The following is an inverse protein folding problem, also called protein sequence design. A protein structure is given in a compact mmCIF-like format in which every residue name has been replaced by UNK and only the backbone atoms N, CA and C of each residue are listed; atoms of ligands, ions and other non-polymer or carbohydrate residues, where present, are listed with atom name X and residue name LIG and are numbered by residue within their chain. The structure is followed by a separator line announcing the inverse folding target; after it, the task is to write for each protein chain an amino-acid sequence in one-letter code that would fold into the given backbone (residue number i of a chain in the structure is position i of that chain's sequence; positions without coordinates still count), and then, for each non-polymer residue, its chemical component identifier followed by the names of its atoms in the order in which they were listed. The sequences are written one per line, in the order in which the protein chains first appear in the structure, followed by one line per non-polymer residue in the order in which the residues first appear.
data_IF_006999639604
#
_entry.id   IF_006999639604
#
_cell.length_a   1.000
_cell.length_b   1.000
_cell.length_c   1.000
_cell.angle_alpha   90.00
_cell.angle_beta   90.00
_cell.angle_gamma   90.00
#
_symmetry.space_group_name_H-M   'P 1'
#
loop_
_entity.id
_entity.type
_entity.pdbx_description
1 polymer ?
#
# COMPACT_ATOMS: atom_id res chain seq x y z
N UNK A 1 -1.43 37.66 23.09
CA UNK A 1 0.20 37.27 22.58
C UNK A 1 0.17 35.81 24.14
N UNK A 2 -0.57 34.89 23.60
CA UNK A 2 -0.23 33.23 24.38
C UNK A 2 0.42 32.59 23.67
N UNK A 3 1.05 31.58 24.17
CA UNK A 3 1.78 31.06 24.53
C UNK A 3 1.69 29.30 24.16
N UNK A 4 2.53 28.73 23.56
CA UNK A 4 2.46 27.34 22.62
C UNK A 4 2.49 26.43 24.02
N UNK A 5 1.53 25.54 23.70
CA UNK A 5 1.40 24.15 24.50
C UNK A 5 0.34 23.20 24.00
N UNK A 6 0.40 22.23 23.07
CA UNK A 6 -1.16 21.32 23.07
C UNK A 6 -0.85 20.57 21.88
N UNK A 7 0.13 19.71 21.64
CA UNK A 7 0.36 18.75 21.05
C UNK A 7 -0.74 17.54 21.22
N UNK A 8 -1.77 16.96 20.67
CA UNK A 8 -2.42 16.06 20.68
C UNK A 8 -3.83 16.39 19.39
N UNK A 9 -3.35 15.95 18.45
CA UNK A 9 -4.18 15.15 17.42
C UNK A 9 -3.63 13.08 17.42
N UNK A 10 -4.82 12.87 17.83
CA UNK A 10 -4.77 11.38 17.94
C UNK A 10 -4.98 11.17 16.51
N UNK A 11 -4.08 10.80 15.62
CA UNK A 11 -3.79 10.31 14.28
C UNK A 11 -4.07 8.70 14.42
N UNK A 12 -5.57 8.13 14.69
CA UNK A 12 -5.85 7.00 14.70
C UNK A 12 -6.12 6.18 13.36
N UNK A 13 -4.67 6.17 12.81
CA UNK A 13 -4.08 5.60 11.61
C UNK A 13 -5.19 3.98 11.57
N UNK A 14 -6.25 4.09 11.08
CA UNK A 14 -7.48 2.56 11.28
C UNK A 14 -6.88 2.06 9.74
N UNK A 15 -5.65 1.15 9.84
CA UNK A 15 -5.13 -0.10 9.14
C UNK A 15 -6.35 -1.19 8.80
N UNK A 16 -6.81 -0.75 7.45
CA UNK A 16 -7.47 -2.11 7.48
C UNK A 16 -7.00 -2.91 6.34
N UNK A 17 -6.21 -3.72 7.21
CA UNK A 17 -5.73 -4.87 6.19
C UNK A 17 -6.66 -6.08 5.94
N UNK A 18 -6.94 -5.99 5.10
CA UNK A 18 -7.57 -7.31 4.35
C UNK A 18 -6.35 -7.91 4.37
N UNK A 19 -6.59 -9.37 5.76
CA UNK A 19 -6.16 -10.03 5.18
C UNK A 19 -6.77 -11.31 4.32
N UNK A 20 -6.65 -11.49 3.10
CA UNK A 20 -6.82 -12.78 2.22
C UNK A 20 -5.85 -13.84 2.70
N UNK A 21 -6.22 -14.84 2.80
CA UNK A 21 -5.78 -16.45 3.60
C UNK A 21 -5.58 -16.71 1.80
N UNK A 22 -3.50 -17.16 2.24
CA UNK A 22 -3.19 -17.77 1.36
C UNK A 22 -2.84 -19.04 1.79
N UNK A 23 -3.68 -20.17 1.50
CA UNK A 23 -3.74 -21.69 1.39
C UNK A 23 -2.42 -22.48 0.82
N UNK A 24 -2.18 -23.33 2.12
CA UNK A 24 -0.68 -24.12 2.25
C UNK A 24 0.17 -25.08 0.58
N UNK A 25 1.75 -24.44 0.49
CA UNK A 25 2.18 -25.13 -0.05
C UNK A 25 3.48 -25.56 1.18
N UNK A 26 3.05 -27.12 1.48
CA UNK A 26 4.09 -27.98 1.99
C UNK A 26 4.78 -28.43 1.21
N UNK A 27 6.11 -29.20 2.55
CA UNK A 27 6.71 -30.45 2.19
C UNK A 27 8.38 -29.54 2.17
N UNK A 28 8.68 -29.59 3.30
CA UNK A 28 10.34 -30.28 3.63
C UNK A 28 10.73 -31.23 2.84
N UNK A 29 12.06 -31.29 2.14
CA UNK A 29 13.03 -32.13 2.00
C UNK A 29 14.82 -31.60 2.91
N UNK A 30 15.08 -32.19 3.22
CA UNK A 30 16.46 -31.91 3.63
C UNK A 30 17.38 -32.71 2.88
N UNK A 31 18.92 -32.03 2.72
CA UNK A 31 19.64 -32.71 2.43
C UNK A 31 21.33 -31.76 2.59
N UNK A 32 21.94 -32.39 3.18
CA UNK A 32 23.03 -32.00 4.03
C UNK A 32 24.14 -32.76 2.79
N UNK A 33 25.09 -32.05 2.43
CA UNK A 33 26.53 -32.44 2.22
C UNK A 33 27.42 -31.72 1.22
N UNK A 34 28.47 -31.14 1.66
CA UNK A 34 29.45 -31.32 0.55
C UNK A 34 30.02 -30.45 -0.24
N UNK A 35 31.14 -29.90 -0.28
CA UNK A 35 31.04 -28.42 -1.35
C UNK A 35 32.47 -29.31 -2.10
N UNK A 36 31.86 -28.58 -3.64
CA UNK A 36 33.30 -28.89 -4.80
C UNK A 36 32.74 -27.68 -6.12
N UNK A 37 33.60 -26.98 -6.18
CA UNK A 37 33.71 -25.84 -7.63
C UNK A 37 35.21 -26.16 -8.17
N UNK A 38 35.62 -26.12 -9.72
CA UNK A 38 34.11 -25.91 -10.27
C UNK A 38 35.29 -26.12 -11.50
N UNK A 39 33.99 -26.74 -13.21
CA UNK A 39 34.77 -26.82 -14.34
C UNK A 39 33.04 -26.47 -15.48
N UNK A 40 34.13 -25.90 -15.96
CA UNK A 40 33.22 -24.97 -17.29
C UNK A 40 32.55 -26.17 -18.22
N UNK A 41 31.12 -25.71 -18.72
CA UNK A 41 30.61 -26.26 -19.86
C UNK A 41 29.49 -25.10 -19.92
N UNK A 42 29.86 -24.36 -21.43
CA UNK A 42 28.64 -22.99 -21.82
C UNK A 42 27.54 -23.48 -21.86
N UNK A 43 26.71 -23.17 -21.14
CA UNK A 43 25.26 -23.28 -20.92
C UNK A 43 25.21 -21.65 -21.63
N UNK A 44 24.42 -21.24 -23.14
CA UNK A 44 23.41 -20.41 -22.69
C UNK A 44 22.59 -20.11 -21.39
N UNK A 45 23.07 -18.80 -21.02
CA UNK A 45 21.48 -18.80 -19.80
C UNK A 45 20.45 -18.50 -20.86
N UNK A 46 19.11 -19.69 -20.50
CA UNK A 46 18.08 -19.50 -21.15
C UNK A 46 17.47 -18.52 -20.51
N UNK A 47 16.77 -17.64 -21.38
CA UNK A 47 16.36 -16.19 -20.86
C UNK A 47 15.33 -16.70 -19.49
N UNK A 48 15.69 -16.41 -18.54
CA UNK A 48 14.47 -16.32 -17.66
C UNK A 48 13.42 -15.74 -18.41
N UNK A 49 12.43 -16.27 -18.73
CA UNK A 49 11.04 -15.26 -18.95
C UNK A 49 10.88 -14.78 -17.35
N UNK A 50 10.89 -13.74 -17.04
CA UNK A 50 10.43 -13.21 -15.86
C UNK A 50 9.07 -13.29 -16.12
N UNK A 51 8.24 -14.06 -15.61
CA UNK A 51 6.98 -13.95 -15.44
C UNK A 51 7.10 -13.07 -14.27
N UNK A 52 5.75 -11.38 -15.29
CA UNK A 52 5.39 -10.61 -14.84
C UNK A 52 4.81 -11.02 -13.52
N UNK A 53 5.82 -11.06 -12.46
CA UNK A 53 4.91 -10.49 -11.34
C UNK A 53 4.09 -9.38 -11.03
N UNK A 54 3.13 -9.41 -11.15
CA UNK A 54 2.02 -8.33 -11.05
C UNK A 54 2.36 -7.61 -9.91
N UNK A 55 2.18 -6.11 -9.98
CA UNK A 55 2.99 -5.45 -8.68
C UNK A 55 1.84 -5.56 -8.00
N UNK A 56 1.99 -5.66 -6.42
CA UNK A 56 1.14 -5.08 -5.53
C UNK A 56 0.39 -3.96 -4.96
N UNK A 57 -0.83 -3.37 -5.13
CA UNK A 57 -1.45 -2.23 -4.99
C UNK A 57 -1.50 -1.68 -3.92
N UNK A 58 -1.19 -0.88 -3.30
CA UNK A 58 -1.64 0.12 -2.26
C UNK A 58 -2.09 1.15 -2.48
N UNK A 59 -3.28 1.97 -2.10
CA UNK A 59 -3.99 2.86 -1.92
C UNK A 59 -4.02 3.72 -1.17
N UNK A 60 -3.18 4.68 -0.87
CA UNK A 60 -2.93 5.86 -0.45
C UNK A 60 -4.27 6.67 -0.03
N UNK A 61 -5.66 6.53 0.68
CA UNK A 61 -6.61 7.54 0.79
C UNK A 61 -6.72 8.63 1.65
N UNK A 62 -7.03 9.83 1.53
CA UNK A 62 -7.48 10.67 2.46
C UNK A 62 -8.33 11.81 2.31
N UNK A 63 -8.92 12.20 3.37
CA UNK A 63 -10.14 13.41 3.01
C UNK A 63 -9.93 14.91 3.17
N UNK A 64 -8.34 14.90 2.51
CA UNK A 64 -7.67 16.55 2.14
C UNK A 64 -7.78 17.50 3.18
N UNK A 65 -7.98 17.04 4.67
CA UNK A 65 -7.93 18.10 5.35
C UNK A 65 -7.06 18.64 6.17
N UNK A 66 -5.66 17.54 6.26
CA UNK A 66 -4.71 18.05 6.79
C UNK A 66 -3.75 19.29 6.63
N UNK A 67 -3.21 20.03 7.54
CA UNK A 67 -2.78 21.28 7.43
C UNK A 67 -2.07 21.39 6.51
N UNK A 68 -1.67 22.63 5.40
CA UNK A 68 -1.03 22.69 4.31
C UNK A 68 0.55 23.01 4.79
N UNK A 69 0.85 23.97 5.84
CA UNK A 69 2.06 24.09 6.26
C UNK A 69 2.86 23.14 6.93
N UNK A 70 2.53 22.32 7.58
CA UNK A 70 3.38 20.76 7.85
C UNK A 70 2.58 19.39 6.66
N UNK A 71 1.46 19.62 5.98
CA UNK A 71 1.57 18.55 4.87
C UNK A 71 1.01 19.40 3.58
N UNK A 72 1.95 20.28 2.91
CA UNK A 72 1.77 20.92 1.56
C UNK A 72 0.85 19.82 0.49
N UNK A 73 1.41 18.91 0.63
CA UNK A 73 0.91 17.73 -1.00
C UNK A 73 -0.36 16.52 0.26
N UNK A 74 -0.82 17.18 1.66
CA UNK A 74 -1.60 16.10 2.31
C UNK A 74 -0.94 15.08 2.99
N UNK A 75 -1.82 14.22 4.00
CA UNK A 75 -0.97 13.48 4.36
C UNK A 75 -0.66 11.63 3.56
N UNK A 76 -1.84 11.95 2.86
CA UNK A 76 -1.19 11.05 1.81
C UNK A 76 -0.29 11.23 0.69
N UNK A 77 0.21 12.12 0.61
CA UNK A 77 1.05 12.26 -0.26
C UNK A 77 2.53 12.15 0.58
N UNK A 78 2.72 12.74 1.69
CA UNK A 78 3.71 12.33 2.74
C UNK A 78 4.02 10.61 2.98
N UNK A 79 2.77 10.02 2.57
CA UNK A 79 3.11 8.56 2.99
C UNK A 79 3.53 7.81 1.81
N UNK A 80 2.73 8.71 0.34
CA UNK A 80 3.35 8.07 -1.26
C UNK A 80 4.76 8.27 -1.38
N UNK A 81 5.21 9.38 -0.37
CA UNK A 81 6.43 9.90 -0.38
C UNK A 81 7.30 8.96 0.06
N UNK A 82 7.18 8.32 1.34
CA UNK A 82 7.99 7.63 1.96
C UNK A 82 7.53 6.14 1.66
N UNK A 83 6.63 6.14 0.74
CA UNK A 83 6.55 4.35 0.15
C UNK A 83 7.08 4.18 -0.53
N UNK A 84 7.88 5.34 -1.69
CA UNK A 84 8.65 5.33 -3.01
C UNK A 84 10.08 4.07 -3.37
N UNK A 85 10.48 4.32 -2.23
CA UNK A 85 11.52 2.77 -1.99
C UNK A 85 10.89 1.81 -2.67
N UNK A 86 9.89 1.12 -2.12
CA UNK A 86 8.94 0.58 -2.89
C UNK A 86 8.39 -0.07 -3.58
N UNK A 87 8.51 1.11 -4.72
CA UNK A 87 7.94 0.96 -5.96
C UNK A 87 8.32 0.10 -6.69
N UNK A 88 9.54 -0.54 -6.97
CA UNK A 88 9.76 -1.58 -7.44
C UNK A 88 9.07 -3.13 -7.48
N UNK A 89 8.65 -3.51 -6.46
CA UNK A 89 6.97 -4.51 -6.34
C UNK A 89 5.88 -3.76 -5.52
N UNK A 90 5.74 -2.98 -5.86
CA UNK A 90 4.26 -1.83 -5.47
C UNK A 90 4.27 -0.81 -6.13
N UNK A 91 2.57 -0.80 -6.44
CA UNK A 91 2.34 0.14 -7.37
C UNK A 91 1.40 0.89 -6.11
N UNK A 92 1.94 2.13 -6.38
CA UNK A 92 1.61 3.44 -4.95
C UNK A 92 0.41 4.29 -5.83
N UNK A 93 -1.20 4.59 -5.50
CA UNK A 93 -1.70 4.52 -5.55
C UNK A 93 -2.67 6.04 -4.40
N UNK A 94 -2.00 7.21 -5.41
CA UNK A 94 -2.80 8.09 -3.87
C UNK A 94 -4.55 8.67 -4.42
N UNK A 95 -5.12 8.72 -3.52
CA UNK A 95 -6.60 8.94 -3.56
C UNK A 95 -7.20 9.84 -2.55
N UNK A 96 -8.07 10.72 -3.22
CA UNK A 96 -8.53 11.45 -1.85
C UNK A 96 -10.48 11.93 -1.81
N UNK A 97 -10.73 11.82 -1.22
CA UNK A 97 -12.39 12.33 -0.87
C UNK A 97 -12.89 13.02 -1.83
N UNK A 98 -12.19 14.46 -2.39
CA UNK A 98 -12.72 14.93 -3.63
C UNK A 98 -12.41 14.43 -4.57
N UNK A 99 -12.27 13.38 -5.17
CA UNK A 99 -11.95 13.19 -6.42
C UNK A 99 -13.18 11.88 -6.99
N UNK A 100 -13.20 11.93 -8.22
CA UNK A 100 -14.07 11.13 -8.84
C UNK A 100 -14.58 9.39 -8.00
N UNK A 101 -15.73 9.12 -7.86
CA UNK A 101 -16.53 7.80 -6.98
C UNK A 101 -15.28 8.15 -5.34
N UNK A 102 -15.02 9.45 -4.88
CA UNK A 102 -14.24 9.83 -3.65
C UNK A 102 -12.86 8.99 -3.91
N UNK A 103 -12.33 8.95 -5.27
CA UNK A 103 -10.96 8.44 -5.23
C UNK A 103 -11.00 6.76 -5.19
N UNK A 104 -12.11 6.07 -5.04
CA UNK A 104 -12.41 4.78 -4.50
C UNK A 104 -13.14 3.60 -5.97
N UNK A 105 -13.13 4.31 -6.99
CA UNK A 105 -13.84 3.27 -8.24
C UNK A 105 -13.22 1.62 -8.00
N UNK A 106 -14.82 1.06 -8.74
CA UNK A 106 -14.35 -0.01 -7.94
C UNK A 106 -13.45 -1.06 -8.70
N UNK A 107 -12.86 -1.16 -9.65
CA UNK A 107 -11.46 -1.27 -10.59
C UNK A 107 -10.54 -0.95 -9.32
N UNK A 108 -10.34 0.01 -8.82
CA UNK A 108 -9.10 0.16 -8.10
C UNK A 108 -9.33 -0.47 -7.00
N UNK A 109 -10.95 -0.71 -6.29
CA UNK A 109 -10.82 -1.01 -4.94
C UNK A 109 -10.60 -2.97 -4.99
N UNK A 110 -10.93 -3.24 -6.23
CA UNK A 110 -10.62 -5.01 -6.45
C UNK A 110 -9.33 -5.33 -6.95
N UNK A 111 -8.44 -4.55 -7.57
CA UNK A 111 -7.24 -4.99 -7.74
C UNK A 111 -6.32 -4.33 -6.31
N UNK A 112 -6.90 -3.69 -5.12
CA UNK A 112 -6.00 -2.92 -3.74
C UNK A 112 -6.20 -4.19 -2.87
N UNK A 113 -4.30 -4.53 -2.67
CA UNK A 113 -4.12 -5.05 -1.61
C UNK A 113 -3.99 -4.17 -0.31
N UNK A 114 -3.65 -3.48 -0.25
CA UNK A 114 -3.82 -2.79 0.89
C UNK A 114 -4.30 -1.53 0.59
N UNK A 115 -5.43 -0.82 1.75
CA UNK A 115 -6.17 0.22 1.97
C UNK A 115 -5.67 1.16 3.10
N UNK A 116 -4.93 2.19 3.09
CA UNK A 116 -4.53 3.06 4.05
C UNK A 116 -5.60 4.51 3.99
N UNK A 117 -6.06 4.21 5.01
CA UNK A 117 -7.14 5.52 5.18
C UNK A 117 -7.05 6.47 6.35
N UNK A 118 -7.23 7.84 5.54
CA UNK A 118 -7.15 8.59 6.57
C UNK A 118 -7.90 9.39 6.54
N UNK A 119 -8.58 9.84 7.64
CA UNK A 119 -9.83 10.59 8.19
C UNK A 119 -10.09 11.45 9.74
N UNK A 120 -10.34 12.52 9.40
CA UNK A 120 -10.90 12.98 10.85
C UNK A 120 -12.33 14.26 10.90
N UNK A 121 -12.21 14.99 9.98
CA UNK A 121 -13.20 16.01 10.11
C UNK A 121 -14.84 15.67 9.18
N UNK A 122 -13.93 14.77 7.72
CA UNK A 122 -15.21 14.61 6.60
C UNK A 122 -15.53 13.10 6.79
N UNK A 123 -15.99 12.84 8.10
CA UNK A 123 -16.29 11.44 7.87
C UNK A 123 -17.99 11.51 6.95
N UNK A 124 -18.77 12.23 7.72
CA UNK A 124 -19.89 12.27 7.31
C UNK A 124 -20.28 12.52 5.69
N UNK A 125 -19.11 12.60 5.09
CA UNK A 125 -19.07 12.80 3.31
C UNK A 125 -18.64 11.55 2.82
N UNK A 126 -18.47 10.93 3.41
CA UNK A 126 -18.03 9.63 2.54
C UNK A 126 -19.24 8.84 2.74
N UNK A 127 -19.62 8.20 1.14
CA UNK A 127 -20.83 7.33 1.21
C UNK A 127 -21.43 6.03 1.77
N UNK A 128 -22.02 6.27 1.96
CA UNK A 128 -22.79 4.46 2.95
C UNK A 128 -22.23 3.62 1.78
N UNK A 129 -22.86 3.54 0.55
CA UNK A 129 -22.66 2.64 -0.18
C UNK A 129 -20.94 2.48 -0.81
N UNK A 130 -20.43 3.13 -0.42
CA UNK A 130 -18.81 3.42 -0.63
C UNK A 130 -18.08 2.33 -0.07
N UNK A 131 -18.49 2.79 1.59
CA UNK A 131 -18.39 1.85 2.91
C UNK A 131 -18.23 0.36 2.59
N UNK A 132 -19.90 0.32 2.46
CA UNK A 132 -20.59 -0.82 2.37
C UNK A 132 -19.73 -1.71 1.52
N UNK A 133 -18.45 -1.21 0.47
CA UNK A 133 -18.00 -2.06 -0.57
C UNK A 133 -16.34 -2.22 -0.16
N UNK A 134 -15.83 -1.80 1.20
CA UNK A 134 -14.62 -1.80 1.51
C UNK A 134 -14.66 -2.49 2.64
N UNK A 135 -15.88 -2.88 3.69
CA UNK A 135 -16.01 -3.99 4.68
C UNK A 135 -16.33 -5.48 4.21
#
# INVERSE_FOLDING_TARGET
MFKKSGVFVSAMAVILALSISFGAIGAEEKNTAAAEKPAKKAMKPAAEKSANVAKRVVVVWSEGTAPKNVYPNDINGAICEGLKPLSQKWEIVKANLSDPDQGLPDELLKRTDVLIWWGHQKHGDVKDELVDKIV
#
